data_IF_213442553802
#
_entry.id   IF_213442553802
#
_cell.length_a   1.000
_cell.length_b   1.000
_cell.length_c   1.000
_cell.angle_alpha   90.00
_cell.angle_beta   90.00
_cell.angle_gamma   90.00
#
_symmetry.space_group_name_H-M   'P 1'
#
loop_
_entity.id
_entity.type
_entity.pdbx_description
1 polymer ?
#
# COMPACT_ATOMS: atom_id res chain seq x y z
N UNK A 1 -7.65 14.77 -6.08
CA UNK A 1 -6.21 15.77 -5.60
C UNK A 1 -4.68 15.03 -6.13
N UNK A 2 -4.57 13.63 -6.45
CA UNK A 2 -3.16 13.53 -6.40
C UNK A 2 -3.31 13.46 -7.87
N UNK A 3 -3.75 13.07 -8.85
CA UNK A 3 -4.00 13.02 -10.05
C UNK A 3 -3.72 14.55 -11.08
N UNK A 4 -3.82 15.89 -10.32
CA UNK A 4 -3.27 17.02 -11.17
C UNK A 4 -1.84 16.90 -11.12
N UNK A 5 -1.42 16.66 -9.96
CA UNK A 5 0.22 16.51 -10.12
C UNK A 5 0.73 16.35 -11.10
N UNK A 6 0.66 14.62 -11.02
CA UNK A 6 1.39 13.74 -11.87
C UNK A 6 0.65 14.15 -13.27
N UNK A 7 -0.31 14.70 -13.64
CA UNK A 7 -0.43 15.07 -15.08
C UNK A 7 0.08 16.14 -15.27
N UNK A 8 0.68 17.28 -14.31
CA UNK A 8 1.33 18.42 -15.04
C UNK A 8 2.93 18.08 -14.53
N UNK A 9 3.48 17.33 -14.18
CA UNK A 9 4.84 17.06 -13.78
C UNK A 9 5.25 17.02 -15.05
N UNK A 10 6.49 17.24 -15.54
CA UNK A 10 7.22 16.96 -16.36
C UNK A 10 8.85 15.93 -15.75
N UNK A 11 8.72 14.72 -16.39
CA UNK A 11 9.25 13.98 -15.39
C UNK A 11 10.83 13.32 -16.32
N UNK A 12 10.65 13.97 -17.57
CA UNK A 12 12.22 13.73 -17.92
C UNK A 12 12.55 15.48 -18.66
N UNK A 13 12.25 16.59 -18.17
CA UNK A 13 12.77 17.69 -18.20
C UNK A 13 12.98 18.17 -19.58
N UNK A 14 11.61 17.59 -20.04
CA UNK A 14 11.56 18.52 -21.99
C UNK A 14 11.15 19.59 -22.27
N UNK A 15 10.24 20.28 -21.07
CA UNK A 15 9.77 21.33 -20.98
C UNK A 15 8.39 21.07 -21.17
N UNK A 16 7.83 20.02 -21.16
CA UNK A 16 6.24 19.72 -21.86
C UNK A 16 5.69 18.90 -20.11
N UNK A 17 4.86 19.32 -19.67
CA UNK A 17 4.17 18.14 -19.00
C UNK A 17 3.57 16.16 -19.94
N UNK A 18 4.21 15.65 -19.12
CA UNK A 18 3.82 14.01 -18.99
C UNK A 18 2.63 13.98 -19.26
N UNK A 19 1.88 14.14 -18.44
CA UNK A 19 0.17 13.69 -18.83
C UNK A 19 0.18 12.42 -18.02
N UNK A 20 0.69 11.65 -17.12
CA UNK A 20 1.13 10.77 -16.36
C UNK A 20 -0.47 10.72 -15.54
N UNK A 21 -1.05 9.80 -15.67
CA UNK A 21 -2.74 9.98 -15.00
C UNK A 21 -3.09 8.35 -14.02
N UNK A 22 -3.81 8.59 -12.72
CA UNK A 22 -4.25 7.55 -12.19
C UNK A 22 -5.28 7.06 -12.19
N UNK A 23 -5.76 5.80 -12.77
CA UNK A 23 -7.16 5.44 -12.62
C UNK A 23 -7.55 4.78 -11.72
N UNK A 24 -8.44 4.96 -10.98
CA UNK A 24 -8.91 4.06 -10.41
C UNK A 24 -9.81 2.68 -10.68
N UNK A 25 -9.21 1.64 -10.79
CA UNK A 25 -9.65 -0.13 -11.51
C UNK A 25 -10.40 -0.27 -10.52
N UNK A 26 -10.29 -0.49 -9.28
CA UNK A 26 -11.30 -1.46 -8.06
C UNK A 26 -10.98 -0.77 -6.99
N UNK A 27 -11.93 -0.13 -5.99
CA UNK A 27 -12.30 -0.05 -4.87
C UNK A 27 -12.71 -1.39 -3.83
N UNK A 28 -11.94 -1.83 -2.80
CA UNK A 28 -12.02 -2.81 -2.03
C UNK A 28 -12.30 -2.35 -0.03
N UNK A 29 -13.72 -2.29 -0.01
CA UNK A 29 -13.84 -2.27 1.38
C UNK A 29 -14.10 -3.37 2.73
N UNK A 30 -13.46 -3.58 3.48
CA UNK A 30 -13.55 -4.38 4.47
C UNK A 30 -14.22 -3.63 5.96
N UNK A 31 -15.22 -4.15 5.95
CA UNK A 31 -16.25 -3.74 6.88
C UNK A 31 -16.16 -3.72 8.61
N UNK A 32 -15.29 -4.85 8.35
CA UNK A 32 -14.77 -5.49 10.23
C UNK A 32 -13.46 -6.13 9.85
N UNK A 33 -12.89 -5.89 11.19
CA UNK A 33 -11.64 -6.50 11.66
C UNK A 33 -12.13 -7.98 11.78
N UNK A 34 -12.83 -8.43 11.44
CA UNK A 34 -13.73 -10.28 11.53
C UNK A 34 -13.79 -10.47 9.90
N UNK A 35 -13.30 -9.17 9.14
CA UNK A 35 -13.61 -9.92 7.42
C UNK A 35 -12.67 -10.93 7.37
N UNK A 36 -12.71 -12.54 6.60
CA UNK A 36 -11.96 -13.56 6.68
C UNK A 36 -11.11 -13.07 5.51
N UNK A 37 -11.22 -11.74 4.33
CA UNK A 37 -10.45 -11.44 3.50
C UNK A 37 -9.58 -10.07 3.80
N UNK A 38 -9.51 -9.57 5.50
CA UNK A 38 -8.73 -8.73 5.79
C UNK A 38 -7.31 -9.61 6.38
N UNK A 39 -6.07 -9.52 5.97
CA UNK A 39 -5.69 -10.10 6.65
C UNK A 39 -4.54 -9.36 7.87
N UNK A 40 -5.29 -7.81 7.91
CA UNK A 40 -4.28 -6.68 8.10
C UNK A 40 -4.99 -6.64 9.98
N UNK A 41 -5.65 -7.65 10.22
CA UNK A 41 -6.61 -7.19 11.51
C UNK A 41 -5.75 -6.85 12.86
N UNK A 42 -4.23 -8.00 12.45
CA UNK A 42 -3.62 -8.83 13.96
C UNK A 42 -2.52 -8.11 13.63
N UNK A 43 -2.19 -7.10 12.81
CA UNK A 43 -0.70 -5.96 12.68
C UNK A 43 -0.60 -5.20 13.63
N UNK A 44 0.73 -5.35 14.25
CA UNK A 44 0.63 -4.55 15.67
C UNK A 44 1.02 -2.78 14.94
N UNK A 45 2.11 -2.85 14.23
CA UNK A 45 2.73 -1.75 13.74
C UNK A 45 2.71 -1.83 12.27
N UNK A 46 2.40 -0.50 11.44
CA UNK A 46 3.10 -0.03 10.08
C UNK A 46 3.73 -1.26 9.02
N UNK A 47 4.75 -1.02 9.86
CA UNK A 47 5.50 -2.50 8.77
C UNK A 47 4.72 -3.61 9.02
N UNK A 48 4.44 -4.27 9.79
CA UNK A 48 3.64 -5.60 9.79
C UNK A 48 2.39 -5.49 9.10
N UNK A 49 1.58 -4.22 9.26
CA UNK A 49 0.21 -3.96 8.62
C UNK A 49 0.47 -3.96 7.05
N UNK A 50 1.65 -3.60 6.30
CA UNK A 50 2.28 -3.48 5.37
C UNK A 50 2.51 -4.98 4.57
N UNK A 51 3.14 -5.12 5.47
CA UNK A 51 3.47 -6.92 5.05
C UNK A 51 2.60 -7.62 4.86
N UNK A 52 1.74 -7.83 6.12
CA UNK A 52 0.37 -8.57 5.69
C UNK A 52 -0.75 -7.91 4.56
N UNK A 53 -0.41 -6.76 4.10
CA UNK A 53 -1.35 -6.19 2.63
C UNK A 53 -0.82 -6.54 1.59
N UNK A 54 0.68 -6.64 1.61
CA UNK A 54 1.35 -7.33 0.98
C UNK A 54 1.21 -8.72 0.16
N UNK A 55 0.54 -9.93 1.18
CA UNK A 55 0.14 -11.34 1.25
C UNK A 55 -0.57 -11.32 -0.08
N UNK A 56 -1.56 -9.87 -0.21
CA UNK A 56 -2.96 -10.36 -0.89
C UNK A 56 -2.08 -10.46 -2.36
N UNK A 57 -3.19 -10.78 -3.35
CA UNK A 57 -2.72 -10.92 -4.77
C UNK A 57 -2.76 -9.91 -5.29
N UNK A 58 -2.52 -8.96 -6.19
CA UNK A 58 -2.77 -7.91 -6.25
C UNK A 58 -2.54 -7.86 -7.70
N UNK A 59 -3.07 -7.56 -8.55
CA UNK A 59 -3.31 -7.78 -10.32
C UNK A 59 -3.48 -6.04 -10.83
N UNK A 60 -3.18 -4.91 -10.64
CA UNK A 60 -3.29 -3.22 -10.98
C UNK A 60 -1.73 -3.08 -11.28
N UNK A 61 -1.48 -1.86 -12.06
CA UNK A 61 -0.52 -1.39 -11.22
C UNK A 61 0.09 -1.08 -10.32
N UNK A 62 -0.29 -0.55 -9.19
CA UNK A 62 -0.42 0.04 -8.06
C UNK A 62 -1.93 -0.64 -7.32
N UNK A 63 -1.89 -0.86 -5.51
CA UNK A 63 -2.56 -1.01 -4.71
C UNK A 63 -2.00 -0.27 -3.61
N UNK A 64 -3.13 0.70 -3.21
CA UNK A 64 -3.10 1.40 -2.06
C UNK A 64 -3.92 0.97 -0.92
N UNK A 65 -4.11 0.94 0.21
CA UNK A 65 -4.60 0.69 1.42
C UNK A 65 -4.75 2.15 2.24
N UNK A 66 -6.22 2.27 2.11
CA UNK A 66 -6.19 3.75 2.91
C UNK A 66 -6.77 3.20 4.50
N UNK A 67 -6.24 2.76 5.67
CA UNK A 67 -6.66 2.79 7.10
C UNK A 67 -7.37 3.92 8.32
N UNK A 68 -7.88 3.73 9.07
CA UNK A 68 -8.06 4.56 10.15
C UNK A 68 -7.24 4.41 11.38
N UNK A 69 -5.29 3.89 11.62
CA UNK A 69 -4.72 3.42 12.44
C UNK A 69 -3.65 3.75 12.76
N UNK A 70 -3.82 4.41 14.19
CA UNK A 70 -2.96 5.22 15.06
C UNK A 70 -1.55 4.08 14.89
N UNK A 71 -0.47 4.06 14.41
CA UNK A 71 0.22 3.20 14.25
C UNK A 71 1.95 4.14 15.47
N UNK A 72 2.39 3.56 16.75
CA UNK A 72 3.28 4.26 17.51
C UNK A 72 4.47 5.44 16.98
N UNK A 73 4.72 4.72 15.41
CA UNK A 73 5.93 5.29 15.00
C UNK A 73 5.74 6.73 14.44
N UNK A 74 4.41 7.11 14.61
CA UNK A 74 4.08 8.77 13.80
C UNK A 74 3.88 8.75 12.61
N UNK A 75 4.21 7.47 11.82
CA UNK A 75 4.13 7.29 10.28
C UNK A 75 2.77 7.27 9.92
N UNK A 76 2.59 8.39 8.67
CA UNK A 76 1.04 8.48 8.44
C UNK A 76 1.20 7.36 7.23
N UNK A 77 2.59 6.56 6.69
CA UNK A 77 2.56 5.58 5.53
C UNK A 77 3.83 5.01 4.91
N UNK A 78 3.21 3.74 4.56
CA UNK A 78 4.38 3.32 3.86
C UNK A 78 4.61 2.65 2.36
N UNK A 79 5.39 2.61 1.74
CA UNK A 79 5.21 1.86 0.30
C UNK A 79 6.87 0.92 0.09
N UNK A 80 6.32 -0.20 -1.10
CA UNK A 80 7.83 -0.84 -1.34
C UNK A 80 8.21 0.09 -2.34
N UNK A 81 9.60 0.26 -2.65
CA UNK A 81 10.55 1.32 -3.54
C UNK A 81 10.97 0.61 -4.84
N UNK A 82 10.90 1.77 -5.59
CA UNK A 82 11.18 1.02 -6.94
C UNK A 82 13.34 0.07 -6.73
N UNK A 83 13.32 -1.56 -6.81
CA UNK A 83 14.35 -1.81 -7.13
C UNK A 83 15.04 -2.40 -7.67
N UNK A 84 15.80 -3.49 -8.47
CA UNK A 84 16.26 -4.46 -9.58
C UNK A 84 15.28 -5.60 -8.57
N UNK A 85 15.52 -5.84 -7.65
CA UNK A 85 14.81 -7.00 -6.29
C UNK A 85 13.61 -6.42 -6.18
N UNK A 86 13.38 -4.64 -5.76
CA UNK A 86 12.50 -4.39 -5.23
C UNK A 86 10.80 -4.36 -5.52
N UNK A 87 10.13 -3.61 -4.62
CA UNK A 87 8.99 -2.88 -5.14
C UNK A 87 8.94 -2.09 -6.18
N UNK A 88 7.56 -1.19 -5.74
CA UNK A 88 6.95 0.02 -7.24
C UNK A 88 5.85 -0.69 -8.18
N UNK A 89 5.88 0.73 -8.69
CA UNK A 89 4.84 0.39 -9.63
C UNK A 89 4.57 -0.71 -10.83
N UNK A 90 3.63 -1.60 -11.16
CA UNK A 90 3.55 -2.60 -12.11
C UNK A 90 4.38 -3.92 -11.68
N UNK A 91 4.86 -3.91 -10.22
CA UNK A 91 5.38 -5.03 -10.42
C UNK A 91 4.12 -6.46 -9.97
N UNK A 92 4.84 -7.66 -10.65
CA UNK A 92 4.13 -8.63 -10.47
C UNK A 92 4.03 -9.80 -9.38
N UNK A 93 2.97 -10.37 -8.60
CA UNK A 93 3.58 -11.51 -7.86
C UNK A 93 4.84 -11.87 -7.61
N UNK A 94 5.02 -12.16 -6.64
CA UNK A 94 6.34 -12.92 -6.40
C UNK A 94 5.72 -13.95 -5.51
N UNK A 95 6.69 -15.47 -5.91
CA UNK A 95 6.15 -16.47 -4.62
C UNK A 95 7.72 -16.66 -3.87
N UNK A 96 7.14 -16.51 -2.61
CA UNK A 96 8.33 -16.33 -1.55
C UNK A 96 7.87 -17.74 -0.48
N UNK A 97 9.18 -18.11 0.06
CA UNK A 97 9.17 -19.42 0.75
C UNK A 97 9.47 -18.81 2.12
N UNK A 98 8.57 -19.21 2.85
CA UNK A 98 8.24 -18.92 4.14
C UNK A 98 8.54 -19.94 5.24
N UNK A 99 8.17 -20.74 4.76
CA UNK A 99 8.79 -22.52 5.89
C UNK A 99 9.07 -23.20 4.76
N UNK A 100 9.84 -24.26 5.45
CA UNK A 100 9.95 -25.60 4.43
C UNK A 100 9.50 -25.56 3.47
N UNK A 101 8.07 -26.50 2.98
CA UNK A 101 7.69 -26.22 1.62
C UNK A 101 6.96 -25.05 1.51
N UNK A 102 6.21 -24.47 2.08
CA UNK A 102 5.51 -23.29 2.08
C UNK A 102 5.24 -21.71 1.73
N UNK A 103 4.67 -21.85 0.71
CA UNK A 103 4.73 -20.43 -0.24
C UNK A 103 3.86 -19.20 0.03
N UNK A 104 4.33 -18.05 -0.04
CA UNK A 104 3.75 -17.25 -0.19
C UNK A 104 3.38 -15.93 -1.12
N UNK A 105 2.05 -15.52 -1.97
CA UNK A 105 2.59 -14.76 -2.81
C UNK A 105 2.57 -13.17 -2.25
N UNK A 106 3.66 -12.22 -2.67
CA UNK A 106 3.70 -11.26 -2.53
C UNK A 106 3.55 -9.92 -3.09
N UNK A 107 2.52 -9.54 -2.91
CA UNK A 107 2.42 -7.81 -4.37
C UNK A 107 3.53 -7.26 -3.43
N UNK A 108 4.72 -6.56 -4.18
CA UNK A 108 5.31 -5.31 -4.19
C UNK A 108 4.98 -3.66 -4.56
N UNK A 109 3.59 -3.98 -5.72
CA UNK A 109 3.39 -3.03 -5.78
C UNK A 109 2.23 -1.93 -4.70
N UNK A 110 2.74 -2.09 -3.50
CA UNK A 110 1.67 -1.69 -2.45
C UNK A 110 2.21 -0.40 -1.83
N UNK A 111 0.86 0.09 -1.41
CA UNK A 111 1.52 0.91 -0.61
C UNK A 111 0.48 1.17 0.42
N UNK A 112 0.24 1.62 2.37
CA UNK A 112 -0.18 1.78 3.06
C UNK A 112 -0.19 3.37 3.38
N UNK A 113 -1.35 3.88 3.46
CA UNK A 113 -1.81 5.33 4.23
C UNK A 113 -2.62 5.50 5.78
N UNK A 114 -2.21 5.94 6.34
CA UNK A 114 -3.10 6.16 7.37
C UNK A 114 -3.73 7.71 7.92
N UNK A 115 -4.81 7.86 8.18
CA UNK A 115 -5.32 8.70 8.20
C UNK A 115 -5.49 9.70 9.84
N UNK A 116 -4.81 8.29 10.63
CA UNK A 116 -4.91 8.58 12.35
C UNK A 116 -3.83 8.98 12.70
N UNK A 117 -3.14 10.07 12.81
CA UNK A 117 -1.25 10.35 13.22
C UNK A 117 -1.36 10.24 14.83
N UNK A 118 -2.30 10.84 15.02
CA UNK A 118 -2.49 10.98 17.05
C UNK A 118 -3.30 9.71 17.86
N UNK A 119 -2.81 9.59 18.89
CA UNK A 119 -3.42 8.59 19.31
C UNK A 119 -5.21 9.40 20.11
N UNK A 120 -6.35 8.62 20.06
CA UNK A 120 -6.99 9.27 20.35
C UNK A 120 -7.11 10.01 22.09
N UNK A 121 -7.40 10.87 22.13
CA UNK A 121 -7.23 11.17 23.54
C UNK A 121 -8.92 11.01 23.75
N UNK A 122 -9.04 9.76 24.84
CA UNK A 122 -10.49 9.75 25.56
C UNK A 122 -11.17 10.95 25.40
N UNK A 123 -12.43 11.42 25.08
CA UNK A 123 -12.89 12.47 26.11
C UNK A 123 -13.53 12.00 27.03
N UNK A 124 -12.80 12.13 28.62
CA UNK A 124 -13.65 11.94 29.34
C UNK A 124 -15.10 12.45 29.64
#
# INVERSE_FOLDING_TARGET
MRDSIFRSTDFDDDGFPDNIRILVEKVTIFKSATDPDYPMAQAEDLPEFHDKFSTRTQNYCLSICMCYRWFMSEVIGQSNTPQMNGGGICKRPVKVRVSGWSYVYYSYNTAVVTIRVTKARRCL
#
